data_IF_626347432088
#
_entry.id   IF_626347432088
#
_cell.length_a   1.000
_cell.length_b   1.000
_cell.length_c   1.000
_cell.angle_alpha   90.00
_cell.angle_beta   90.00
_cell.angle_gamma   90.00
#
_symmetry.space_group_name_H-M   'P 1'
#
loop_
_entity.id
_entity.type
_entity.pdbx_description
1 polymer ?
#
# COMPACT_ATOMS: atom_id res chain seq x y z
N UNK A 1 9.21 -17.17 -14.79
CA UNK A 1 7.81 -17.66 -13.91
C UNK A 1 7.52 -15.89 -13.51
N UNK A 2 7.70 -14.73 -13.57
CA UNK A 2 7.23 -13.65 -13.45
C UNK A 2 6.11 -13.14 -14.24
N UNK A 3 6.39 -13.22 -15.70
CA UNK A 3 5.57 -12.87 -16.57
C UNK A 3 4.46 -13.13 -16.93
N UNK A 4 4.11 -14.49 -16.62
CA UNK A 4 3.15 -15.24 -16.56
C UNK A 4 2.13 -15.11 -15.58
N UNK A 5 2.80 -15.05 -14.59
CA UNK A 5 1.81 -14.57 -13.22
C UNK A 5 0.76 -13.19 -13.54
N UNK A 6 2.11 -12.18 -13.65
CA UNK A 6 1.49 -10.77 -14.10
C UNK A 6 0.09 -10.62 -15.32
N UNK A 7 0.68 -11.48 -15.92
CA UNK A 7 -0.46 -11.85 -17.39
C UNK A 7 -2.35 -12.19 -16.73
N UNK A 8 -2.07 -13.29 -15.70
CA UNK A 8 -2.82 -14.08 -15.51
C UNK A 8 -3.74 -12.97 -14.47
N UNK A 9 -2.83 -12.16 -13.48
CA UNK A 9 -3.39 -11.44 -12.53
C UNK A 9 -4.15 -10.49 -13.30
N UNK A 10 -3.88 -9.63 -14.49
CA UNK A 10 -4.07 -8.73 -15.18
C UNK A 10 -5.50 -9.09 -16.12
N UNK A 11 -5.31 -10.95 -16.63
CA UNK A 11 -6.64 -11.52 -17.15
C UNK A 11 -7.86 -11.44 -16.35
N UNK A 12 -7.43 -11.88 -14.73
CA UNK A 12 -8.31 -11.74 -13.44
C UNK A 12 -8.99 -10.71 -13.23
N UNK A 13 -7.81 -9.58 -12.73
CA UNK A 13 -8.55 -8.16 -12.58
C UNK A 13 -9.78 -7.86 -14.03
N UNK A 14 -9.31 -7.94 -15.20
CA UNK A 14 -10.39 -7.54 -16.29
C UNK A 14 -11.24 -8.23 -15.78
N UNK A 15 -11.64 -9.61 -15.96
CA UNK A 15 -12.81 -10.31 -15.53
C UNK A 15 -13.89 -9.92 -14.25
N UNK A 16 -13.01 -9.69 -13.57
CA UNK A 16 -13.32 -8.71 -12.01
C UNK A 16 -14.16 -7.24 -12.39
N UNK A 17 -13.34 -6.89 -13.07
CA UNK A 17 -13.93 -5.54 -13.16
C UNK A 17 -15.37 -5.67 -14.58
N UNK A 18 -15.65 -6.27 -15.44
CA UNK A 18 -16.33 -6.49 -16.68
C UNK A 18 -17.31 -7.90 -15.23
N UNK A 19 -16.81 -8.63 -14.63
CA UNK A 19 -18.47 -8.74 -13.31
C UNK A 19 -18.88 -7.27 -12.65
N UNK A 20 -17.97 -6.60 -12.27
CA UNK A 20 -18.52 -5.46 -11.22
C UNK A 20 -19.45 -4.47 -12.06
N UNK A 21 -19.01 -4.37 -13.67
CA UNK A 21 -20.38 -3.59 -14.52
C UNK A 21 -20.80 -4.25 -14.66
N UNK A 22 -20.87 -5.20 -15.16
CA UNK A 22 -22.30 -6.35 -15.22
C UNK A 22 -23.62 -6.63 -13.83
N UNK A 23 -22.61 -6.12 -13.07
CA UNK A 23 -23.81 -5.79 -11.12
C UNK A 23 -23.70 -4.70 -11.15
N UNK A 24 -23.74 -3.21 -11.92
CA UNK A 24 -23.74 -1.63 -11.54
C UNK A 24 -24.94 -1.74 -12.94
N UNK A 25 -26.04 -1.28 -12.91
CA UNK A 25 -27.16 -0.88 -13.65
C UNK A 25 -26.69 0.22 -14.48
N UNK A 26 -26.39 0.14 -15.75
CA UNK A 26 -25.87 1.16 -16.65
C UNK A 26 -26.83 2.60 -16.52
N UNK A 27 -27.44 2.66 -15.90
CA UNK A 27 -28.14 4.36 -15.49
C UNK A 27 -27.39 4.72 -14.43
N UNK A 28 -26.67 3.92 -13.87
CA UNK A 28 -25.82 4.56 -12.91
C UNK A 28 -24.33 4.64 -12.65
N UNK A 29 -23.76 4.44 -14.02
CA UNK A 29 -22.31 4.47 -13.88
C UNK A 29 -22.02 5.83 -14.14
N UNK A 30 -21.41 6.58 -13.21
CA UNK A 30 -20.69 8.32 -12.93
C UNK A 30 -20.26 8.25 -14.99
N UNK A 31 -20.60 9.29 -15.56
CA UNK A 31 -20.02 9.35 -16.81
C UNK A 31 -18.32 9.62 -17.11
N UNK A 32 -17.47 9.61 -15.64
CA UNK A 32 -16.37 10.03 -15.22
C UNK A 32 -15.47 8.42 -15.37
N UNK A 33 -16.13 7.63 -15.04
CA UNK A 33 -15.80 6.00 -15.32
C UNK A 33 -14.96 5.29 -16.74
N UNK A 34 -16.04 6.36 -17.50
CA UNK A 34 -16.37 5.50 -19.38
C UNK A 34 -15.02 6.92 -19.80
N UNK A 35 -15.16 7.94 -19.13
CA UNK A 35 -13.63 8.52 -19.84
C UNK A 35 -12.58 8.22 -19.14
N UNK A 36 -12.73 7.95 -17.82
CA UNK A 36 -11.06 7.31 -17.59
C UNK A 36 -11.08 5.60 -18.13
N UNK A 37 -11.82 4.85 -18.31
CA UNK A 37 -10.93 3.89 -18.84
C UNK A 37 -10.91 3.88 -20.44
N UNK A 38 -11.52 5.28 -21.18
CA UNK A 38 -11.63 5.77 -22.30
C UNK A 38 -10.10 6.13 -22.47
N UNK A 39 -9.49 7.02 -21.44
CA UNK A 39 -8.33 7.39 -21.63
C UNK A 39 -7.07 7.04 -20.87
N UNK A 40 -7.58 5.72 -20.10
CA UNK A 40 -6.98 4.70 -19.97
C UNK A 40 -6.28 3.46 -21.13
N UNK A 41 -6.99 3.37 -22.43
CA UNK A 41 -7.13 2.91 -23.28
C UNK A 41 -6.22 3.42 -24.55
N UNK A 42 -6.54 5.08 -24.24
CA UNK A 42 -5.44 5.76 -25.22
C UNK A 42 -3.60 5.93 -24.81
N UNK A 43 -3.94 5.57 -23.37
CA UNK A 43 -2.24 6.02 -22.90
C UNK A 43 -1.90 4.27 -22.97
N UNK A 44 -2.45 3.16 -23.12
CA UNK A 44 -2.20 1.38 -22.69
C UNK A 44 -0.50 1.62 -24.21
N UNK A 45 -0.94 2.33 -25.29
CA UNK A 45 -0.16 2.35 -25.72
C UNK A 45 1.36 2.72 -25.82
N UNK A 46 1.52 4.01 -24.66
CA UNK A 46 2.12 5.14 -24.60
C UNK A 46 3.01 4.74 -23.48
N UNK A 47 2.43 4.07 -22.76
CA UNK A 47 3.22 3.05 -21.39
C UNK A 47 5.08 3.06 -21.91
N UNK A 48 5.67 3.60 -21.81
CA UNK A 48 7.09 3.08 -22.30
C UNK A 48 7.03 1.67 -21.93
N UNK A 49 7.81 0.67 -22.79
CA UNK A 49 7.88 -0.76 -22.67
C UNK A 49 9.23 -0.94 -21.50
N UNK A 50 8.67 0.30 -20.46
CA UNK A 50 9.51 -0.44 -18.74
C UNK A 50 9.79 -1.37 -18.16
N UNK A 51 8.60 -2.54 -19.30
CA UNK A 51 8.26 -3.97 -18.53
C UNK A 51 9.30 -4.47 -19.59
N UNK A 52 9.69 -4.15 -20.71
CA UNK A 52 10.83 -4.94 -21.57
C UNK A 52 11.92 -4.47 -21.16
N UNK A 53 12.93 -5.32 -20.74
CA UNK A 53 13.93 -5.64 -20.11
C UNK A 53 14.54 -4.94 -18.99
N UNK A 54 15.12 -6.15 -18.22
CA UNK A 54 15.99 -5.86 -17.09
C UNK A 54 15.15 -5.76 -16.19
N UNK A 55 14.94 -6.52 -15.03
CA UNK A 55 14.72 -6.19 -13.76
C UNK A 55 15.53 -5.09 -13.20
N UNK A 56 14.96 -4.08 -13.10
CA UNK A 56 15.90 -2.89 -12.64
C UNK A 56 16.57 -3.66 -11.04
N UNK A 57 17.59 -3.71 -11.16
CA UNK A 57 18.36 -4.11 -9.88
C UNK A 57 18.28 -3.05 -8.79
N UNK A 58 16.87 -3.22 -8.51
CA UNK A 58 16.30 -2.25 -7.15
C UNK A 58 17.65 -2.21 -6.02
N UNK A 59 18.67 -1.29 -5.73
CA UNK A 59 19.64 -1.16 -5.22
C UNK A 59 18.84 -2.20 -3.68
N UNK A 60 19.55 -3.00 -2.99
CA UNK A 60 19.11 -3.56 -1.56
C UNK A 60 19.54 -2.24 -0.54
N UNK A 61 18.65 -1.47 0.00
CA UNK A 61 19.18 -0.73 1.27
C UNK A 61 19.08 -1.13 2.36
N UNK A 62 19.90 -1.25 2.95
CA UNK A 62 19.86 -1.79 4.69
C UNK A 62 19.40 -0.86 5.23
N UNK A 63 18.35 -0.80 6.05
CA UNK A 63 18.54 -0.23 7.35
C UNK A 63 18.40 -0.91 8.56
N UNK A 64 19.14 -0.36 9.15
CA UNK A 64 18.96 -0.86 10.77
C UNK A 64 18.38 -0.73 11.66
N UNK A 65 18.08 -1.22 12.64
CA UNK A 65 16.79 -1.21 13.69
C UNK A 65 17.10 -1.61 14.98
N UNK A 66 16.45 -1.21 15.92
CA UNK A 66 16.77 -1.72 16.93
C UNK A 66 15.32 -2.15 18.05
N UNK A 67 14.33 -3.08 18.45
CA UNK A 67 13.69 -3.27 18.74
C UNK A 67 13.19 -3.57 20.51
N UNK A 68 13.21 -2.31 20.88
CA UNK A 68 13.37 -2.31 22.89
C UNK A 68 11.68 -2.68 23.26
N UNK A 69 10.56 -3.10 22.12
CA UNK A 69 9.30 -2.99 22.72
C UNK A 69 9.37 -5.23 22.77
N UNK A 70 8.40 -5.65 23.29
CA UNK A 70 7.77 -6.62 23.13
C UNK A 70 6.64 -7.22 21.99
N UNK A 71 6.93 -6.60 21.19
CA UNK A 71 6.35 -6.75 20.02
C UNK A 71 7.37 -7.37 19.27
N UNK A 72 7.09 -8.24 17.81
CA UNK A 72 8.10 -8.84 16.87
C UNK A 72 8.51 -8.09 16.27
N UNK A 73 9.60 -8.01 15.46
CA UNK A 73 10.06 -7.31 14.87
C UNK A 73 9.53 -7.06 13.47
N UNK A 74 9.46 -5.82 12.97
CA UNK A 74 9.29 -5.20 11.71
C UNK A 74 9.72 -6.47 10.49
N UNK A 75 8.45 -6.54 9.90
CA UNK A 75 8.46 -7.86 8.39
C UNK A 75 7.98 -7.49 7.66
N UNK A 76 8.06 -7.44 6.30
CA UNK A 76 7.10 -7.52 5.02
C UNK A 76 6.49 -8.75 4.96
N UNK A 77 5.24 -8.47 4.90
CA UNK A 77 4.37 -9.55 5.05
C UNK A 77 4.67 -10.68 3.43
N UNK A 78 4.50 -10.27 2.46
CA UNK A 78 4.77 -10.25 1.31
C UNK A 78 5.89 -9.80 0.70
N UNK A 79 6.67 -10.89 -0.22
CA UNK A 79 7.77 -10.59 -1.08
C UNK A 79 7.04 -9.89 -1.88
N UNK A 80 7.59 -8.04 -1.83
CA UNK A 80 7.25 -6.79 -3.10
C UNK A 80 6.36 -5.89 -2.74
N UNK A 81 6.34 -6.11 -1.31
CA UNK A 81 5.50 -5.07 -0.33
C UNK A 81 6.19 -3.84 -0.21
N UNK A 82 5.42 -2.48 -0.25
CA UNK A 82 6.53 -1.36 -0.41
C UNK A 82 6.70 -1.14 1.15
N UNK A 83 6.25 -1.43 2.21
CA UNK A 83 6.34 -1.38 3.48
C UNK A 83 6.23 -2.36 4.31
N UNK A 84 6.54 -2.19 5.66
CA UNK A 84 5.99 -3.07 7.09
C UNK A 84 4.72 -2.70 7.86
N UNK A 85 4.63 -3.49 8.52
CA UNK A 85 3.87 -3.06 9.93
C UNK A 85 4.24 -2.96 10.73
N UNK A 86 4.50 -2.05 11.98
CA UNK A 86 4.65 -2.32 13.48
C UNK A 86 3.70 -1.85 14.28
N UNK A 87 3.82 -2.38 15.46
CA UNK A 87 2.94 -1.89 16.51
C UNK A 87 3.20 -1.32 17.60
N UNK A 88 2.12 -0.79 18.03
CA UNK A 88 1.98 0.28 19.06
C UNK A 88 2.55 -0.59 20.86
N UNK A 89 4.03 -0.08 21.06
CA UNK A 89 4.07 -0.20 21.93
C UNK A 89 3.50 -0.20 23.51
N UNK A 90 2.20 -0.62 24.43
CA UNK A 90 1.42 0.13 24.79
C UNK A 90 1.05 -1.24 25.78
N UNK A 91 1.43 -1.12 27.35
CA UNK A 91 0.92 -1.83 28.09
C UNK A 91 -0.89 -1.98 28.35
N UNK A 92 -1.44 -0.84 28.43
CA UNK A 92 -2.77 -1.22 28.13
C UNK A 92 -3.92 -0.31 27.27
N UNK A 93 -5.03 -0.88 26.83
CA UNK A 93 -5.54 -0.32 25.75
C UNK A 93 -5.86 1.29 25.90
N UNK A 94 -5.85 1.77 24.95
CA UNK A 94 -5.47 3.35 24.77
C UNK A 94 -6.97 3.72 23.83
N UNK A 95 -7.63 4.73 25.11
CA UNK A 95 -8.79 5.22 24.12
C UNK A 95 -8.54 6.47 23.39
N UNK A 96 -8.92 7.22 22.48
CA UNK A 96 -8.90 7.90 22.18
C UNK A 96 -10.60 8.84 22.03
N UNK A 97 -10.64 9.99 21.79
CA UNK A 97 -11.73 10.82 21.93
C UNK A 97 -11.79 11.19 20.41
N UNK A 98 -13.05 11.80 19.58
CA UNK A 98 -13.21 12.25 18.37
C UNK A 98 -12.04 13.33 18.31
N UNK A 99 -10.72 13.32 17.82
CA UNK A 99 -9.98 14.65 17.23
C UNK A 99 -9.02 14.43 18.28
N UNK A 100 -9.12 13.51 19.03
CA UNK A 100 -7.87 13.55 20.21
C UNK A 100 -6.50 13.76 19.60
N UNK A 101 -5.41 13.63 20.00
CA UNK A 101 -4.12 13.23 19.61
C UNK A 101 -3.35 12.53 20.26
N UNK A 102 -2.94 11.52 20.34
CA UNK A 102 -1.96 11.17 21.40
C UNK A 102 -0.91 10.58 20.53
N UNK A 103 0.39 10.82 21.61
CA UNK A 103 1.82 9.84 21.41
C UNK A 103 1.71 8.68 21.78
N UNK A 104 1.66 7.30 20.83
CA UNK A 104 2.06 6.28 21.07
C UNK A 104 3.59 5.82 20.56
N UNK A 105 3.93 5.38 21.71
CA UNK A 105 5.45 4.46 21.27
C UNK A 105 5.22 3.31 20.39
N UNK A 106 6.39 2.57 20.18
CA UNK A 106 6.53 2.11 19.42
C UNK A 106 7.13 1.33 19.70
N UNK A 107 8.32 1.51 20.20
CA UNK A 107 9.61 1.15 21.05
C UNK A 107 10.77 0.37 20.02
N UNK A 108 10.70 1.00 18.29
CA UNK A 108 11.47 0.60 17.85
C UNK A 108 12.34 1.85 17.28
N UNK A 109 13.86 2.13 16.86
CA UNK A 109 14.55 2.52 16.48
C UNK A 109 15.00 2.35 15.06
N UNK A 110 15.40 3.49 14.08
CA UNK A 110 15.39 2.92 12.90
C UNK A 110 17.06 3.76 12.70
N UNK A 111 18.39 3.29 11.74
CA UNK A 111 19.03 3.82 11.75
C UNK A 111 19.09 4.06 10.15
N UNK A 112 18.61 4.87 9.57
CA UNK A 112 17.98 5.36 8.01
C UNK A 112 19.28 6.07 7.13
N UNK A 113 19.65 5.38 5.81
CA UNK A 113 20.56 5.46 5.13
C UNK A 113 20.64 7.07 5.02
N UNK A 114 21.67 8.13 4.42
CA UNK A 114 21.76 9.06 4.56
C UNK A 114 20.92 9.46 2.54
N UNK A 115 19.74 10.12 2.22
CA UNK A 115 19.42 10.16 0.89
C UNK A 115 17.84 9.32 1.27
N UNK A 116 17.75 8.92 1.92
CA UNK A 116 16.67 7.86 2.69
C UNK A 116 15.81 8.78 3.44
N UNK A 117 14.46 8.42 3.62
CA UNK A 117 13.22 8.69 4.76
C UNK A 117 12.68 7.09 5.26
N UNK A 118 12.15 6.91 6.42
CA UNK A 118 11.50 6.13 6.63
C UNK A 118 9.77 6.92 7.18
N UNK A 119 9.16 6.93 6.17
CA UNK A 119 7.44 7.41 6.73
C UNK A 119 6.42 6.50 7.22
N UNK A 120 5.91 6.95 8.13
CA UNK A 120 4.55 6.23 8.63
C UNK A 120 3.23 6.83 8.19
N UNK A 121 2.71 5.69 8.18
CA UNK A 121 1.52 5.74 7.37
C UNK A 121 0.44 4.92 8.00
N UNK A 122 -1.02 5.20 8.40
CA UNK A 122 -1.79 4.97 9.02
C UNK A 122 -2.22 3.24 7.65
N UNK A 123 -2.86 2.41 8.71
CA UNK A 123 -2.97 1.83 7.89
C UNK A 123 -4.92 1.88 7.17
N UNK A 124 -4.82 1.16 6.22
CA UNK A 124 -6.30 1.77 5.02
C UNK A 124 -7.90 1.41 6.18
N UNK A 125 -7.95 0.31 6.44
CA UNK A 125 -8.94 -0.33 7.06
C UNK A 125 -8.53 0.42 8.20
N UNK A 126 -8.16 0.93 9.42
CA UNK A 126 -8.40 1.28 10.60
C UNK A 126 -8.90 2.85 10.72
N UNK A 127 -7.78 3.67 9.22
CA UNK A 127 -8.02 4.78 8.90
C UNK A 127 -9.95 5.14 8.51
N UNK A 128 -10.09 4.40 7.06
CA UNK A 128 -11.31 4.27 7.03
C UNK A 128 -12.57 4.10 7.78
N UNK A 129 -12.35 2.73 8.64
CA UNK A 129 -13.43 2.08 9.30
C UNK A 129 -13.31 2.90 11.12
N UNK A 130 -12.38 3.32 11.46
CA UNK A 130 -12.43 4.01 12.98
C UNK A 130 -11.90 5.40 12.85
N UNK A 131 -11.48 5.96 11.53
CA UNK A 131 -11.12 7.30 11.64
C UNK A 131 -9.62 8.14 12.83
N UNK A 132 -8.50 6.53 12.16
CA UNK A 132 -7.76 6.47 13.29
C UNK A 132 -6.78 6.93 11.80
N UNK A 133 -5.87 7.76 12.52
CA UNK A 133 -4.60 8.03 10.89
C UNK A 133 -3.76 8.43 12.30
N UNK A 134 -2.30 8.66 11.55
CA UNK A 134 -1.39 9.38 12.00
C UNK A 134 -0.83 10.55 11.42
N UNK A 135 -0.30 11.76 12.33
CA UNK A 135 -0.09 13.22 11.47
C UNK A 135 1.47 13.21 11.20
N UNK A 136 2.28 12.13 11.81
CA UNK A 136 3.68 12.01 11.54
C UNK A 136 4.44 11.19 12.06
#
# INVERSE_FOLDING_TARGET
>A
MGKEKIINDIKKLKETISEINDLIPMSEALPETEKVLKDFKKYEDKIPSFVNNTNPVVPKVQIKFLNKSTNVDPDYFHEGDSGFDFRASIDSPVTLKPLERKLIPTGLYFEVPRGYELQVRPRSGLALKNGITVLN
#
